data_IF_494219954574
#
_entry.id   IF_494219954574
#
_cell.length_a   1.000
_cell.length_b   1.000
_cell.length_c   1.000
_cell.angle_alpha   90.00
_cell.angle_beta   90.00
_cell.angle_gamma   90.00
#
_symmetry.space_group_name_H-M   'P 1'
#
loop_
_entity.id
_entity.type
_entity.pdbx_description
1 polymer ?
#
# COMPACT_ATOMS: atom_id res chain seq x y z
N UNK A 1 -36.96 10.55 -2.59
CA UNK A 1 -36.21 9.63 -2.58
C UNK A 1 -34.76 10.73 -2.27
N UNK A 2 -34.55 10.42 -0.85
CA UNK A 2 -33.05 10.79 -0.57
C UNK A 2 -31.79 10.03 -1.36
N UNK A 3 -31.18 10.18 -2.16
CA UNK A 3 -29.88 9.56 -2.27
C UNK A 3 -28.77 9.95 -1.13
N UNK A 4 -28.48 8.51 -0.63
CA UNK A 4 -27.10 8.97 0.28
C UNK A 4 -26.24 8.97 -0.50
N UNK A 5 -25.46 9.99 -0.79
CA UNK A 5 -24.03 10.06 -1.31
C UNK A 5 -23.16 9.32 -0.30
N UNK A 6 -22.24 8.08 -0.67
CA UNK A 6 -21.34 8.01 0.60
C UNK A 6 -20.12 8.67 -0.39
N UNK A 7 -19.50 9.31 0.13
CA UNK A 7 -17.96 9.99 0.16
C UNK A 7 -17.59 9.20 0.43
N UNK A 8 -16.69 8.46 -1.00
CA UNK A 8 -16.17 7.82 -0.83
C UNK A 8 -14.57 8.50 -1.14
N UNK A 9 -13.30 8.63 -0.31
CA UNK A 9 -11.94 9.46 -0.51
C UNK A 9 -12.09 8.86 -2.07
N UNK A 10 -11.07 10.03 -2.93
CA UNK A 10 -10.99 10.08 -3.89
C UNK A 10 -9.07 9.26 -3.97
N UNK A 11 -8.40 8.27 -5.28
CA UNK A 11 -8.13 7.26 -5.60
C UNK A 11 -6.52 8.25 -5.11
N UNK A 12 -5.33 7.26 -4.72
CA UNK A 12 -3.87 7.42 -5.37
C UNK A 12 -3.15 6.71 -5.95
N UNK A 13 -3.71 6.84 -7.29
CA UNK A 13 -2.93 5.79 -8.19
C UNK A 13 -1.46 5.25 -8.39
N UNK A 14 -0.61 6.51 -7.89
CA UNK A 14 0.65 6.01 -8.46
C UNK A 14 1.49 7.00 -7.73
N UNK A 15 2.40 7.13 -7.87
CA UNK A 15 3.64 7.89 -6.71
C UNK A 15 3.26 9.59 -7.07
N UNK A 16 3.53 10.13 -5.87
CA UNK A 16 2.65 11.43 -5.72
C UNK A 16 1.54 12.06 -6.03
N UNK A 17 0.68 10.77 -6.16
CA UNK A 17 -0.67 10.57 -6.05
C UNK A 17 -1.76 11.42 -7.53
N UNK A 18 -2.23 11.39 -8.09
CA UNK A 18 -3.23 11.87 -9.20
C UNK A 18 -2.83 12.71 -10.04
N UNK A 19 -2.21 13.52 -9.35
CA UNK A 19 -1.43 14.87 -10.37
C UNK A 19 0.09 14.84 -9.53
N UNK A 20 0.58 13.54 -9.60
CA UNK A 20 2.37 13.86 -9.47
C UNK A 20 3.02 14.49 -8.55
N UNK A 21 2.16 15.31 -7.54
CA UNK A 21 2.22 16.75 -6.71
C UNK A 21 2.71 16.06 -5.34
N UNK A 22 2.16 15.23 -4.83
CA UNK A 22 2.18 14.68 -3.41
C UNK A 22 1.61 15.48 -2.66
N UNK A 23 -0.09 16.83 -3.09
CA UNK A 23 -0.07 17.20 -2.44
C UNK A 23 -1.95 17.24 -2.38
N UNK A 24 -2.86 17.61 -1.65
CA UNK A 24 -4.29 17.29 -1.41
C UNK A 24 -4.83 18.46 -1.13
N UNK A 25 -5.62 18.67 -1.58
CA UNK A 25 -6.62 19.84 -0.70
C UNK A 25 -7.81 19.72 0.30
N UNK A 26 -8.02 18.52 1.11
CA UNK A 26 -8.31 18.29 2.19
C UNK A 26 -7.96 18.82 3.15
N UNK A 27 -8.52 18.87 4.38
CA UNK A 27 -7.73 19.15 5.37
C UNK A 27 -8.25 18.06 6.98
N UNK A 28 -8.04 18.83 8.28
CA UNK A 28 -8.90 18.11 9.12
C UNK A 28 -7.74 16.86 9.18
N UNK A 29 -6.77 16.20 9.05
CA UNK A 29 -6.17 15.16 9.30
C UNK A 29 -5.50 15.14 10.46
N UNK A 30 -5.65 14.16 11.13
CA UNK A 30 -4.87 14.04 12.81
C UNK A 30 -3.43 13.98 12.57
N UNK A 31 -3.22 15.20 13.45
CA UNK A 31 -1.67 15.27 13.56
C UNK A 31 -1.02 15.19 15.03
N UNK A 32 -1.84 13.89 15.88
CA UNK A 32 -0.75 13.22 16.78
C UNK A 32 -1.46 11.73 16.40
N UNK A 33 -0.01 10.96 16.59
CA UNK A 33 -0.19 9.69 16.52
C UNK A 33 0.48 8.74 17.50
N UNK A 34 -0.06 7.42 17.80
CA UNK A 34 0.83 7.03 18.61
C UNK A 34 0.76 5.45 18.13
N UNK A 35 1.36 4.16 18.50
CA UNK A 35 1.49 2.98 18.12
C UNK A 35 -0.03 2.38 18.49
N UNK A 36 -1.38 3.27 19.18
CA UNK A 36 -2.26 2.92 19.56
C UNK A 36 -3.60 3.78 18.79
N UNK A 37 -3.18 5.32 18.50
CA UNK A 37 -3.95 6.42 18.33
C UNK A 37 -4.20 6.56 17.34
N UNK A 38 -5.16 7.15 16.59
CA UNK A 38 -5.01 7.48 14.72
C UNK A 38 -4.87 6.04 14.53
N UNK A 39 -4.62 5.10 14.52
CA UNK A 39 -4.70 3.89 13.44
C UNK A 39 -5.42 3.32 13.55
N UNK A 40 -5.94 3.31 12.28
CA UNK A 40 -7.23 2.44 11.86
C UNK A 40 -6.69 1.14 11.78
N UNK A 41 -5.93 0.58 11.33
CA UNK A 41 -5.89 -0.86 11.16
C UNK A 41 -4.10 -0.98 10.99
N UNK A 42 -3.75 -2.49 11.45
CA UNK A 42 -2.40 -3.14 10.87
C UNK A 42 -2.74 -4.21 10.39
N UNK A 43 -1.23 -4.71 9.49
CA UNK A 43 -1.59 -5.75 9.36
C UNK A 43 0.25 -6.29 9.16
N UNK A 44 0.26 -7.89 9.74
CA UNK A 44 1.89 -8.39 9.59
C UNK A 44 1.73 -8.78 8.31
N UNK A 45 2.95 -8.41 7.60
CA UNK A 45 4.02 -8.18 6.18
C UNK A 45 4.23 -9.73 6.06
N UNK A 46 4.65 -10.76 5.48
CA UNK A 46 5.39 -11.87 5.53
C UNK A 46 6.71 -11.82 6.06
N UNK A 47 7.35 -10.62 5.36
CA UNK A 47 8.69 -10.45 5.56
C UNK A 47 9.10 -8.63 5.60
N UNK A 48 9.90 -7.69 5.62
CA UNK A 48 10.44 -6.60 5.57
C UNK A 48 9.91 -6.12 4.33
N UNK A 49 10.02 -4.81 4.38
CA UNK A 49 9.06 -4.12 2.56
C UNK A 49 8.79 -3.09 3.00
N UNK A 50 9.43 -2.04 1.69
CA UNK A 50 9.34 -0.45 1.74
C UNK A 50 8.70 -0.09 0.60
N UNK A 51 7.43 -1.08 0.51
CA UNK A 51 6.63 -0.37 -1.14
C UNK A 51 6.05 0.95 -0.86
N UNK A 52 5.98 1.75 -1.76
CA UNK A 52 5.09 3.00 -1.86
C UNK A 52 3.97 2.50 -2.30
N UNK A 53 2.72 2.19 -1.15
CA UNK A 53 1.52 1.72 -1.65
C UNK A 53 0.77 2.91 -2.59
N UNK A 54 -0.16 2.57 -2.93
CA UNK A 54 -1.36 2.65 -3.94
C UNK A 54 -2.53 2.97 -3.24
N UNK A 55 -3.85 3.37 -3.65
CA UNK A 55 -5.11 3.52 -3.14
C UNK A 55 -5.73 3.63 -4.43
N UNK A 56 -6.68 2.59 -4.79
CA UNK A 56 -7.35 2.41 -5.92
C UNK A 56 -8.60 1.39 -5.37
N UNK A 57 -10.09 1.90 -6.37
CA UNK A 57 -11.47 1.50 -6.04
C UNK A 57 -11.31 0.75 -4.32
N UNK A 58 -11.21 1.38 -3.27
CA UNK A 58 -11.52 1.25 -1.99
C UNK A 58 -10.50 0.12 -1.52
N UNK A 59 -8.86 0.01 -2.36
CA UNK A 59 -7.99 -0.77 -2.23
C UNK A 59 -7.01 -0.43 -1.46
N UNK A 60 -5.67 -0.68 -0.67
CA UNK A 60 -4.41 -0.18 -0.67
C UNK A 60 -3.54 -1.42 -1.44
N UNK A 61 -2.79 -1.27 -2.19
CA UNK A 61 -1.80 -2.32 -2.78
C UNK A 61 -0.63 -1.88 -2.78
N UNK A 62 -0.10 -2.88 -2.54
CA UNK A 62 1.59 -2.88 -2.31
C UNK A 62 2.07 -4.39 -2.58
N UNK A 63 3.95 -3.82 -3.39
CA UNK A 63 4.46 -4.82 -3.52
C UNK A 63 5.25 -5.05 -2.49
N UNK A 64 5.76 -6.51 -2.53
CA UNK A 64 6.00 -7.52 -1.47
C UNK A 64 6.96 -8.23 -1.91
N UNK A 65 8.11 -8.47 -1.19
CA UNK A 65 9.40 -9.34 -1.24
C UNK A 65 9.52 -10.32 -0.33
N UNK A 66 10.16 -12.14 -0.57
CA UNK A 66 10.56 -12.99 0.29
C UNK A 66 11.66 -13.04 0.19
N UNK A 67 12.81 -12.77 0.88
CA UNK A 67 13.97 -12.85 -0.56
C UNK A 67 14.91 -13.79 -0.40
N UNK A 68 14.80 -14.69 0.76
CA UNK A 68 14.99 -16.03 1.10
C UNK A 68 14.56 -17.67 0.18
N UNK A 69 13.11 -17.05 -0.07
CA UNK A 69 11.93 -18.05 -1.16
C UNK A 69 12.21 -17.34 -2.42
N UNK A 70 13.05 -16.83 -3.07
CA UNK A 70 13.31 -15.83 -4.29
C UNK A 70 11.68 -15.25 -4.48
N UNK A 71 11.08 -14.83 -3.63
CA UNK A 71 9.78 -14.52 -4.47
C UNK A 71 9.22 -12.88 -4.04
N UNK A 72 8.27 -12.72 -5.55
CA UNK A 72 7.85 -10.87 -5.45
C UNK A 72 6.26 -11.32 -5.88
N UNK A 73 5.73 -10.60 -4.97
CA UNK A 73 4.23 -10.44 -5.15
C UNK A 73 3.70 -9.12 -4.94
N UNK A 74 1.92 -8.89 -4.75
CA UNK A 74 1.32 -8.12 -4.90
C UNK A 74 0.36 -8.46 -4.11
N UNK A 75 0.40 -7.62 -3.21
CA UNK A 75 -0.86 -7.33 -2.16
C UNK A 75 -1.72 -6.21 -2.21
N UNK A 76 -3.14 -6.61 -2.09
CA UNK A 76 -4.44 -5.57 -2.28
C UNK A 76 -4.95 -6.56 -0.69
N UNK A 77 -5.18 -5.03 0.03
CA UNK A 77 -5.86 -4.82 0.99
C UNK A 77 -7.21 -4.24 1.13
N UNK A 78 -8.28 -4.93 1.61
CA UNK A 78 -9.37 -3.00 1.67
C UNK A 78 -8.71 -2.70 2.31
N UNK A 79 -9.37 -1.23 1.74
CA UNK A 79 -8.68 0.53 2.41
C UNK A 79 -9.66 0.18 4.34
N UNK A 80 -11.05 -0.05 4.16
CA UNK A 80 -11.51 0.33 5.13
C UNK A 80 -11.15 -0.95 6.58
N UNK A 81 -11.05 -2.05 6.20
CA UNK A 81 -10.44 -3.87 7.05
C UNK A 81 -9.17 -3.60 7.48
N UNK A 82 -8.11 -3.41 6.68
CA UNK A 82 -6.86 -3.99 6.48
C UNK A 82 -7.00 -5.61 6.26
N UNK A 83 -8.34 -6.12 5.87
CA UNK A 83 -8.61 -7.28 5.34
C UNK A 83 -7.76 -7.61 3.71
N UNK A 84 -7.02 -8.36 3.90
CA UNK A 84 -6.56 -9.02 2.68
C UNK A 84 -7.57 -9.48 1.56
N UNK A 85 -7.22 -8.77 0.63
CA UNK A 85 -8.76 -9.29 -0.55
C UNK A 85 -8.00 -10.15 -1.78
N UNK A 86 -6.66 -9.63 -1.95
CA UNK A 86 -5.67 -10.98 -3.55
C UNK A 86 -4.36 -10.84 -3.01
N UNK A 87 -3.53 -11.69 -3.24
CA UNK A 87 -2.34 -11.60 -3.98
C UNK A 87 -1.92 -11.79 -5.17
N UNK A 88 -0.82 -11.87 -5.52
CA UNK A 88 -0.54 -12.28 -6.91
C UNK A 88 1.11 -12.11 -6.91
N UNK A 89 1.49 -13.39 -7.43
CA UNK A 89 3.43 -13.61 -6.70
C UNK A 89 3.82 -14.19 -8.14
N UNK A 90 5.22 -14.17 -8.05
CA UNK A 90 6.29 -14.55 -8.79
C UNK A 90 7.30 -15.25 -8.24
N UNK A 91 7.84 -16.46 -8.53
CA UNK A 91 9.27 -16.99 -8.64
C UNK A 91 10.41 -16.15 -9.39
N UNK A 92 11.35 -15.65 -8.54
CA UNK A 92 12.37 -15.19 -9.89
C UNK A 92 13.93 -15.60 -9.27
N UNK A 93 14.54 -15.99 -10.34
CA UNK A 93 15.58 -17.45 -10.36
C UNK A 93 16.94 -16.20 -10.46
N UNK A 94 16.89 -15.00 -10.77
CA UNK A 94 18.15 -14.35 -11.16
C UNK A 94 18.28 -13.48 -9.64
N UNK A 95 19.29 -13.53 -9.31
CA UNK A 95 19.72 -12.43 -7.95
C UNK A 95 20.05 -11.21 -8.72
N UNK A 96 19.48 -10.21 -8.59
CA UNK A 96 19.53 -8.86 -8.68
C UNK A 96 20.67 -8.28 -7.69
N UNK A 97 21.20 -7.01 -7.68
CA UNK A 97 21.62 -6.49 -6.89
C UNK A 97 20.79 -5.01 -6.31
N UNK A 98 20.84 -5.37 -4.75
CA UNK A 98 19.74 -4.56 -4.21
C UNK A 98 20.72 -3.93 -2.74
N UNK A 99 20.45 -2.86 -2.06
CA UNK A 99 21.08 -2.18 -0.99
C UNK A 99 20.45 -3.02 0.48
N UNK A 100 21.55 -3.24 0.76
CA UNK A 100 20.84 -4.08 2.38
C UNK A 100 19.74 -3.48 2.89
N UNK A 101 19.22 -2.49 3.38
CA UNK A 101 17.77 -1.78 3.34
C UNK A 101 16.76 -1.71 2.63
N UNK A 102 17.23 -2.21 1.43
CA UNK A 102 15.75 -1.95 0.24
C UNK A 102 15.58 -3.24 -0.41
N UNK A 103 14.47 -3.52 0.39
CA UNK A 103 14.55 -5.26 -0.30
C UNK A 103 13.77 -4.85 -1.99
N UNK A 104 13.63 -5.76 -2.65
CA UNK A 104 13.07 -5.98 -4.09
C UNK A 104 11.70 -5.82 -4.10
N UNK A 105 10.78 -4.95 -3.38
CA UNK A 105 9.66 -3.95 -3.41
C UNK A 105 9.61 -2.61 -2.99
N UNK A 106 10.69 -2.18 -3.46
CA UNK A 106 10.27 -0.70 -3.06
C UNK A 106 9.46 0.28 -4.07
N UNK A 107 9.30 -0.17 -5.29
CA UNK A 107 8.29 0.74 -5.97
C UNK A 107 6.73 0.61 -5.83
N UNK A 108 6.17 1.52 -6.55
CA UNK A 108 5.10 1.93 -6.28
C UNK A 108 4.40 0.79 -7.65
N UNK A 109 3.07 -0.03 -6.97
CA UNK A 109 2.69 -0.51 -7.94
C UNK A 109 1.62 0.12 -9.40
N UNK A 110 1.40 -0.13 -10.58
CA UNK A 110 1.16 0.32 -11.34
C UNK A 110 0.12 -0.66 -12.90
#
# INVERSE_FOLDING_TARGET
MNSVFSLAAADWPEWRGPHSSNAIEETGFPVQWSAEDNIRWKVDLPDRGNSSPIVVDGKVIITQAIEKEHRRMTLAFDRQTGKRLWQQEVIYDQKETTHQQNPYCAASPT
#
